data_IF_712399827114
#
_entry.id   IF_712399827114
#
_cell.length_a   1.000
_cell.length_b   1.000
_cell.length_c   1.000
_cell.angle_alpha   90.00
_cell.angle_beta   90.00
_cell.angle_gamma   90.00
#
_symmetry.space_group_name_H-M   'P 1'
#
loop_
_entity.id
_entity.type
_entity.pdbx_description
1 polymer ?
#
# COMPACT_ATOMS: atom_id res chain seq x y z
N UNK A 1 -12.95 22.07 25.54
CA UNK A 1 -11.43 21.90 25.96
C UNK A 1 -10.65 21.58 24.79
N UNK A 2 -10.38 23.02 23.91
CA UNK A 2 -9.84 22.42 22.40
C UNK A 2 -8.24 22.42 22.61
N UNK A 3 -8.29 21.18 22.16
CA UNK A 3 -6.17 21.25 22.01
C UNK A 3 -5.57 21.90 21.26
N UNK A 4 -4.38 22.11 21.87
CA UNK A 4 -3.45 23.52 20.95
C UNK A 4 -3.20 22.50 19.61
N UNK A 5 -2.66 23.36 18.93
CA UNK A 5 -3.00 22.88 16.69
C UNK A 5 -1.30 22.35 17.24
N UNK A 6 -0.32 22.55 18.14
CA UNK A 6 1.04 21.52 18.13
C UNK A 6 0.38 20.18 18.81
N UNK A 7 -0.06 20.20 20.05
CA UNK A 7 -0.87 18.95 20.15
C UNK A 7 -1.57 17.66 19.52
N UNK A 8 -2.70 18.50 18.57
CA UNK A 8 -3.58 18.13 17.69
C UNK A 8 -2.39 17.21 16.87
N UNK A 9 -1.44 18.03 16.45
CA UNK A 9 -0.19 17.08 15.33
C UNK A 9 0.34 16.03 16.20
N UNK A 10 0.44 16.39 17.45
CA UNK A 10 1.26 15.18 17.70
C UNK A 10 0.54 13.97 18.08
N UNK A 11 -0.76 13.82 17.91
CA UNK A 11 -1.72 13.01 18.24
C UNK A 11 -2.12 12.33 16.73
N UNK A 12 -2.16 13.12 15.97
CA UNK A 12 -2.96 12.69 14.42
C UNK A 12 -1.98 12.32 13.63
N UNK A 13 -0.87 13.01 13.33
CA UNK A 13 0.59 12.93 12.81
C UNK A 13 1.52 12.68 13.68
N UNK A 14 1.77 11.65 13.79
CA UNK A 14 3.24 11.53 15.01
C UNK A 14 4.16 11.81 14.24
N UNK A 15 4.17 11.28 13.06
CA UNK A 15 5.41 11.21 12.12
C UNK A 15 6.15 12.47 11.76
N UNK A 16 4.91 13.32 11.79
CA UNK A 16 5.37 14.60 11.54
C UNK A 16 5.80 15.64 12.34
N UNK A 17 6.34 15.73 12.98
CA UNK A 17 6.46 16.73 14.56
C UNK A 17 7.59 16.93 14.25
N UNK A 18 8.76 16.94 13.59
CA UNK A 18 10.10 17.36 13.33
C UNK A 18 9.94 18.46 13.77
N UNK A 19 10.72 18.75 15.16
CA UNK A 19 11.06 20.15 15.75
C UNK A 19 11.87 20.69 14.64
N UNK A 20 12.91 20.05 14.17
CA UNK A 20 13.76 20.36 13.26
C UNK A 20 13.68 21.09 11.79
N UNK A 21 12.52 20.72 11.15
CA UNK A 21 12.16 21.60 10.50
C UNK A 21 11.39 22.95 10.18
N UNK A 22 11.40 23.50 10.45
CA UNK A 22 10.80 25.21 10.50
C UNK A 22 11.95 26.23 10.97
N UNK A 23 12.90 25.90 10.46
CA UNK A 23 14.09 26.44 9.99
C UNK A 23 14.98 26.13 9.24
N UNK A 24 14.79 26.25 7.76
CA UNK A 24 15.22 25.72 6.97
C UNK A 24 14.77 26.16 5.39
N UNK A 25 14.55 26.83 5.13
CA UNK A 25 14.04 27.46 3.85
C UNK A 25 15.87 26.85 3.17
N UNK A 26 15.31 26.59 1.80
CA UNK A 26 16.19 26.68 0.58
C UNK A 26 16.56 24.89 0.08
N UNK A 27 16.57 24.46 -0.95
CA UNK A 27 17.77 23.58 -1.98
C UNK A 27 17.63 22.41 -1.61
N UNK A 28 17.32 21.80 -3.16
CA UNK A 28 17.72 20.03 -2.84
C UNK A 28 18.96 19.54 -2.33
N UNK A 29 18.72 18.52 -1.98
CA UNK A 29 19.64 17.23 -2.38
C UNK A 29 18.88 15.43 -2.59
N UNK A 30 19.12 14.88 -3.07
CA UNK A 30 18.56 13.36 -2.97
C UNK A 30 19.43 12.37 -1.99
N UNK A 31 18.74 11.41 -1.41
CA UNK A 31 19.65 10.40 -0.61
C UNK A 31 18.23 9.49 -0.17
N UNK A 32 18.66 8.55 -1.00
CA UNK A 32 18.05 7.05 -0.42
C UNK A 32 18.93 6.44 1.20
N UNK A 33 17.91 5.67 1.97
CA UNK A 33 18.45 5.03 2.73
C UNK A 33 17.72 3.46 3.05
N UNK A 34 18.65 2.93 3.08
CA UNK A 34 18.73 1.27 3.34
C UNK A 34 18.31 1.03 4.82
N UNK A 35 17.74 0.19 4.57
CA UNK A 35 17.97 -0.82 5.99
C UNK A 35 17.97 -2.39 5.21
N UNK A 36 18.67 -2.68 5.48
CA UNK A 36 19.41 -3.59 5.82
C UNK A 36 18.48 -4.58 6.86
N UNK A 37 18.00 -5.71 6.94
CA UNK A 37 18.42 -7.25 7.72
C UNK A 37 18.35 -8.12 6.88
N UNK A 38 19.33 -9.02 7.53
CA UNK A 38 20.05 -10.17 8.25
C UNK A 38 19.18 -10.96 8.64
N UNK A 39 18.87 -12.17 8.90
CA UNK A 39 19.46 -13.69 8.32
C UNK A 39 18.33 -14.45 8.37
N UNK A 40 18.27 -15.62 7.46
CA UNK A 40 18.49 -17.13 8.16
C UNK A 40 18.40 -17.73 6.52
N UNK A 41 19.68 -17.89 6.87
CA UNK A 41 19.35 -19.28 5.85
C UNK A 41 19.23 -20.21 6.05
N UNK A 42 18.23 -21.66 5.31
CA UNK A 42 18.01 -22.95 5.87
C UNK A 42 18.11 -23.34 4.07
N UNK A 43 19.48 -24.46 4.59
CA UNK A 43 19.71 -24.90 3.09
C UNK A 43 19.21 -26.36 3.33
N UNK A 44 17.98 -26.19 1.90
CA UNK A 44 18.00 -27.72 1.99
C UNK A 44 17.56 -27.71 0.00
N UNK A 45 18.45 -28.44 -0.64
CA UNK A 45 18.39 -28.31 -2.20
C UNK A 45 16.98 -29.76 -2.27
N UNK A 46 16.24 -28.71 -3.12
CA UNK A 46 15.31 -29.99 -4.02
C UNK A 46 14.48 -28.87 -4.63
N UNK A 47 13.87 -29.64 -5.60
CA UNK A 47 13.68 -28.80 -7.20
C UNK A 47 13.12 -27.67 -7.39
N UNK A 48 13.46 -26.97 -8.33
CA UNK A 48 12.80 -25.59 -8.83
C UNK A 48 11.28 -26.08 -9.37
N UNK A 49 10.20 -25.70 -7.79
CA UNK A 49 8.72 -25.56 -8.02
C UNK A 49 9.32 -24.20 -7.99
N UNK A 50 8.35 -23.75 -9.18
CA UNK A 50 8.09 -21.84 -9.03
C UNK A 50 6.84 -22.21 -7.96
N UNK A 51 7.58 -21.74 -6.52
CA UNK A 51 6.24 -21.88 -5.51
C UNK A 51 5.79 -20.03 -6.03
N UNK A 52 5.35 -19.80 -6.86
CA UNK A 52 4.61 -18.47 -6.68
C UNK A 52 3.87 -18.47 -5.54
N UNK A 53 4.40 -17.31 -4.82
CA UNK A 53 4.00 -16.79 -3.20
C UNK A 53 3.01 -16.77 -3.23
N UNK A 54 1.41 -17.66 -2.65
CA UNK A 54 0.84 -17.21 -2.12
C UNK A 54 0.00 -15.80 -1.91
N UNK A 55 -0.41 -15.31 -1.74
CA UNK A 55 -0.24 -13.79 -1.93
C UNK A 55 -1.26 -13.60 -0.24
N UNK A 56 -1.23 -13.08 0.49
CA UNK A 56 -2.16 -13.32 1.77
C UNK A 56 -2.72 -12.07 1.34
N UNK A 57 -4.09 -12.14 2.10
CA UNK A 57 -4.93 -11.09 1.87
C UNK A 57 -4.20 -9.58 2.07
N UNK A 58 -3.66 -9.36 2.93
CA UNK A 58 -2.77 -7.97 3.15
C UNK A 58 -2.06 -7.61 2.29
N UNK A 59 -1.27 -8.93 1.23
CA UNK A 59 -0.34 -8.47 -0.13
C UNK A 59 -1.28 -7.98 -0.95
N UNK A 60 -2.77 -8.92 -0.78
CA UNK A 60 -3.66 -8.68 -2.07
C UNK A 60 -3.94 -7.25 -1.82
N UNK A 61 -4.60 -6.83 -0.62
CA UNK A 61 -5.06 -5.17 -0.09
C UNK A 61 -3.62 -4.44 -0.94
N UNK A 62 -2.26 -4.25 -0.27
CA UNK A 62 -1.25 -3.33 -1.17
C UNK A 62 -1.26 -3.30 -2.37
N UNK A 63 -1.31 -4.62 -3.14
CA UNK A 63 -1.41 -4.53 -4.47
C UNK A 63 -2.39 -3.70 -4.87
N UNK A 64 -4.11 -4.27 -4.58
CA UNK A 64 -4.83 -2.98 -5.00
C UNK A 64 -4.82 -1.66 -4.78
N UNK A 65 -4.21 -1.21 -3.26
CA UNK A 65 -3.87 0.32 -2.97
C UNK A 65 -3.28 0.92 -4.45
N UNK A 66 -2.05 -0.12 -4.41
CA UNK A 66 -1.00 0.77 -5.56
C UNK A 66 -1.38 0.94 -6.88
N UNK A 67 -2.59 0.04 -7.30
CA UNK A 67 -3.17 -0.05 -8.49
C UNK A 67 -3.61 1.21 -8.71
N UNK A 68 -4.85 1.48 -7.62
CA UNK A 68 -5.48 2.64 -7.65
C UNK A 68 -5.18 3.61 -7.57
N UNK A 69 -3.92 4.01 -6.12
CA UNK A 69 -2.79 5.27 -6.51
C UNK A 69 -2.29 5.86 -7.87
N UNK A 70 -1.90 4.79 -8.89
CA UNK A 70 -1.50 4.49 -9.91
C UNK A 70 -2.08 5.45 -11.08
N UNK A 71 -3.73 4.74 -11.12
CA UNK A 71 -4.55 4.87 -11.90
C UNK A 71 -4.98 6.54 -11.44
N UNK A 72 -5.33 7.03 -10.43
CA UNK A 72 -5.45 8.48 -9.85
C UNK A 72 -4.69 9.36 -9.61
N UNK A 73 -3.57 8.87 -9.56
CA UNK A 73 -2.62 10.46 -8.95
C UNK A 73 -1.31 10.27 -10.29
N UNK A 74 -1.11 8.96 -10.96
CA UNK A 74 0.20 9.53 -12.56
C UNK A 74 -0.56 9.38 -13.65
N UNK A 75 -2.30 8.63 -13.69
CA UNK A 75 -2.48 8.77 -15.09
C UNK A 75 -4.02 9.98 -14.86
N UNK A 76 -3.72 10.41 -14.09
CA UNK A 76 -5.23 11.24 -14.06
C UNK A 76 -6.52 10.53 -14.43
N UNK A 77 -6.66 9.48 -13.95
CA UNK A 77 -7.51 8.87 -14.12
C UNK A 77 -8.99 9.04 -13.29
N UNK A 78 -10.11 8.83 -13.69
CA UNK A 78 -11.68 8.95 -12.75
C UNK A 78 -11.27 6.92 -12.05
N UNK A 79 -11.55 6.78 -10.95
CA UNK A 79 -11.65 5.79 -10.28
C UNK A 79 -12.81 5.20 -11.19
N UNK A 80 -12.91 3.77 -11.58
CA UNK A 80 -13.93 3.19 -12.16
C UNK A 80 -14.84 2.86 -11.02
N UNK A 81 -16.62 3.17 -11.07
CA UNK A 81 -17.32 2.89 -9.97
C UNK A 81 -17.98 1.75 -9.60
N UNK A 82 -18.23 1.51 -10.89
CA UNK A 82 -19.50 0.34 -11.28
C UNK A 82 -18.73 -1.15 -10.93
N UNK A 83 -19.12 -1.78 -9.96
CA UNK A 83 -18.51 -2.99 -9.66
C UNK A 83 -18.08 -3.43 -10.68
N UNK A 84 -18.74 -4.21 -11.19
CA UNK A 84 -18.49 -5.16 -12.77
C UNK A 84 -16.92 -4.94 -13.60
N UNK A 85 -17.33 -3.70 -13.39
CA UNK A 85 -15.93 -2.77 -14.18
C UNK A 85 -15.29 -2.78 -13.57
N UNK A 86 -15.12 -2.29 -11.97
CA UNK A 86 -13.86 -1.73 -11.66
C UNK A 86 -13.18 -3.86 -10.87
N UNK A 87 -13.67 -4.50 -11.55
CA UNK A 87 -13.23 -5.86 -11.03
C UNK A 87 -12.31 -5.91 -12.29
N UNK A 88 -13.21 -5.98 -13.20
CA UNK A 88 -12.01 -6.27 -14.48
C UNK A 88 -10.95 -5.21 -14.76
N UNK A 89 -10.78 -4.10 -14.59
CA UNK A 89 -10.15 -2.99 -14.50
C UNK A 89 -8.94 -3.20 -13.77
N UNK A 90 -8.99 -3.54 -12.20
CA UNK A 90 -8.29 -4.22 -11.34
C UNK A 90 -7.62 -5.62 -11.70
N UNK A 91 -8.60 -6.46 -12.07
CA UNK A 91 -7.97 -7.73 -13.09
C UNK A 91 -6.56 -7.76 -14.02
N UNK A 92 -7.37 -6.47 -14.99
CA UNK A 92 -6.62 -6.39 -15.99
C UNK A 92 -5.15 -5.72 -15.56
N UNK A 93 -5.21 -4.81 -14.72
CA UNK A 93 -4.15 -3.97 -14.20
C UNK A 93 -2.89 -4.72 -13.51
N UNK A 94 -3.87 -6.10 -12.62
CA UNK A 94 -2.90 -6.73 -12.09
C UNK A 94 -3.55 -8.08 -12.05
N UNK A 95 -3.10 -8.90 -12.81
CA UNK A 95 -3.52 -10.49 -12.59
C UNK A 95 -3.82 -11.31 -11.71
N UNK A 96 -2.45 -10.95 -10.61
CA UNK A 96 -2.48 -11.44 -9.25
C UNK A 96 -3.62 -10.86 -8.62
N UNK A 97 -4.52 -10.02 -8.65
CA UNK A 97 -5.47 -9.82 -7.67
C UNK A 97 -7.03 -10.34 -8.71
N UNK A 98 -7.00 -11.43 -9.64
CA UNK A 98 -8.20 -12.03 -9.73
C UNK A 98 -8.83 -12.77 -8.10
N UNK A 99 -10.16 -12.37 -9.02
CA UNK A 99 -11.08 -12.75 -7.89
C UNK A 99 -10.92 -11.99 -6.71
N UNK A 100 -10.00 -11.10 -6.28
CA UNK A 100 -10.04 -10.65 -4.98
C UNK A 100 -11.03 -9.70 -4.74
N UNK A 101 -11.77 -9.06 -5.46
CA UNK A 101 -13.01 -8.08 -5.22
C UNK A 101 -13.82 -9.12 -4.84
N UNK A 102 -14.23 -10.22 -5.22
CA UNK A 102 -15.51 -10.83 -4.35
C UNK A 102 -14.78 -11.49 -3.48
N UNK A 103 -13.94 -11.55 -2.79
CA UNK A 103 -12.99 -12.02 -1.71
C UNK A 103 -13.67 -11.08 -0.80
N UNK A 104 -13.45 -9.60 -1.00
CA UNK A 104 -13.77 -8.43 -0.50
C UNK A 104 -15.68 -7.85 0.25
N UNK A 105 -15.43 -8.10 -1.15
CA UNK A 105 -17.34 -8.09 -0.81
C UNK A 105 -17.71 -8.83 -0.19
N UNK A 106 -17.10 -10.01 -0.44
CA UNK A 106 -17.85 -10.98 1.25
C UNK A 106 -17.19 -10.72 2.05
N UNK A 107 -16.27 -10.50 2.14
CA UNK A 107 -15.74 -10.11 3.79
C UNK A 107 -16.15 -9.07 4.34
N UNK A 108 -16.62 -7.83 3.60
CA UNK A 108 -17.39 -6.82 4.28
C UNK A 108 -18.74 -6.57 4.31
N UNK A 109 -19.37 -7.81 3.62
CA UNK A 109 -21.33 -7.56 3.58
C UNK A 109 -21.43 -8.83 3.92
N UNK A 110 -20.90 -10.01 4.11
CA UNK A 110 -21.26 -11.33 4.72
C UNK A 110 -21.17 -11.52 5.96
N UNK A 111 -20.01 -11.03 6.72
CA UNK A 111 -19.67 -10.38 8.21
C UNK A 111 -20.75 -9.41 8.71
N UNK A 112 -21.93 -8.77 8.21
CA UNK A 112 -22.67 -7.72 8.91
C UNK A 112 -23.81 -8.68 9.10
#
# INVERSE_FOLDING_TARGET
>A
MQLCYPYYLSVVEPDHYDKNKLSASSTHIVESSNHKNTNTLSTYKTPNIVISKLLSFGDKIALMTKVLYKRQRKEDQLLELDPDNFEKMLESTEPSLKGFFNELYNTFILNR
#
